data_IF_845149760313
#
_entry.id   IF_845149760313
#
_cell.length_a   1.000
_cell.length_b   1.000
_cell.length_c   1.000
_cell.angle_alpha   90.00
_cell.angle_beta   90.00
_cell.angle_gamma   90.00
#
_symmetry.space_group_name_H-M   'P 1'
#
loop_
_entity.id
_entity.type
_entity.pdbx_description
1 polymer ?
#
# COMPACT_ATOMS: atom_id res chain seq x y z
N UNK A 1 11.96 -20.29 19.22
CA UNK A 1 10.82 -19.22 19.28
C UNK A 1 12.12 -18.50 17.35
N UNK A 2 10.63 -18.08 16.39
CA UNK A 2 11.42 -17.96 14.81
C UNK A 2 10.39 -16.79 14.69
N UNK A 3 10.11 -16.25 13.35
CA UNK A 3 9.41 -14.64 12.23
C UNK A 3 9.07 -15.52 11.38
N UNK A 4 7.97 -15.42 11.27
CA UNK A 4 7.15 -16.43 10.08
C UNK A 4 7.83 -15.13 9.09
N UNK A 5 7.72 -14.23 8.68
CA UNK A 5 8.02 -13.34 7.76
C UNK A 5 8.50 -11.82 8.23
N UNK A 6 9.96 -12.10 8.25
CA UNK A 6 10.41 -10.59 8.24
C UNK A 6 10.59 -10.24 6.87
N UNK A 7 10.43 -8.71 7.83
CA UNK A 7 10.39 -7.51 6.23
C UNK A 7 10.59 -6.58 6.66
N UNK A 8 11.86 -6.18 5.61
CA UNK A 8 12.50 -5.01 5.46
C UNK A 8 12.01 -3.92 5.49
N UNK A 9 11.74 -2.88 6.28
CA UNK A 9 10.63 -1.90 6.59
C UNK A 9 10.76 -0.52 5.35
N UNK A 10 12.09 -0.44 4.87
CA UNK A 10 12.14 0.66 3.63
C UNK A 10 13.37 0.69 2.94
N UNK A 11 13.89 0.41 1.42
CA UNK A 11 14.85 0.90 0.82
C UNK A 11 15.89 1.73 1.88
N UNK A 12 16.95 1.17 1.81
CA UNK A 12 17.96 1.82 2.37
C UNK A 12 18.78 3.17 1.26
N UNK A 13 18.70 3.13 -0.05
CA UNK A 13 18.90 3.57 -0.94
C UNK A 13 18.08 4.55 -0.80
N UNK A 14 18.31 6.15 -1.33
CA UNK A 14 17.31 7.08 -1.91
C UNK A 14 16.37 6.76 -2.94
N UNK A 15 15.24 6.68 -2.86
CA UNK A 15 13.77 6.26 -4.08
C UNK A 15 12.59 7.07 -3.11
N UNK A 16 11.77 7.29 -4.13
CA UNK A 16 10.76 7.48 -3.91
C UNK A 16 9.57 6.63 -3.34
N UNK A 17 9.30 7.07 -1.98
CA UNK A 17 8.80 6.71 -0.87
C UNK A 17 8.07 7.52 -0.21
N UNK A 18 7.00 7.75 1.06
CA UNK A 18 6.72 8.33 1.71
C UNK A 18 6.27 9.47 1.12
N UNK A 19 5.08 9.46 0.41
CA UNK A 19 4.46 10.89 -0.22
C UNK A 19 5.26 11.41 -1.64
N UNK A 20 6.05 10.76 -1.85
CA UNK A 20 6.49 11.04 -3.45
C UNK A 20 6.64 10.37 -4.62
N UNK A 21 6.09 10.83 -5.39
CA UNK A 21 5.61 10.47 -6.79
C UNK A 21 6.55 10.24 -8.13
N UNK A 22 7.64 10.85 -7.68
CA UNK A 22 8.75 10.54 -8.64
C UNK A 22 10.00 10.46 -8.30
N UNK A 23 10.71 10.26 -8.90
CA UNK A 23 12.29 9.37 -8.48
C UNK A 23 13.08 10.88 -9.18
N UNK A 24 13.69 10.87 -7.77
CA UNK A 24 14.72 12.41 -8.02
C UNK A 24 16.11 11.52 -7.48
N UNK A 25 17.31 11.38 -9.02
CA UNK A 25 18.53 11.25 -8.65
C UNK A 25 19.33 12.02 -7.74
N UNK A 26 19.81 11.56 -6.71
CA UNK A 26 20.67 12.11 -5.75
C UNK A 26 22.12 12.04 -6.13
N UNK A 27 22.84 12.63 -6.80
CA UNK A 27 24.12 12.82 -7.24
C UNK A 27 24.95 12.35 -6.02
N UNK A 28 24.50 12.80 -4.84
CA UNK A 28 25.48 12.70 -3.38
C UNK A 28 25.53 11.24 -2.70
N UNK A 29 24.72 10.16 -3.37
CA UNK A 29 24.36 8.77 -2.78
C UNK A 29 25.43 8.30 -3.17
N UNK A 30 26.53 7.72 -2.23
CA UNK A 30 27.40 7.04 -2.14
C UNK A 30 27.57 5.53 -2.33
N UNK A 31 26.91 4.79 -1.12
CA UNK A 31 26.93 3.34 -1.26
C UNK A 31 25.76 3.45 -0.21
N UNK A 32 24.66 1.48 -0.68
CA UNK A 32 24.01 1.08 0.04
C UNK A 32 24.58 -0.22 0.19
N UNK A 33 23.61 -0.54 1.32
CA UNK A 33 23.53 -2.60 1.61
C UNK A 33 23.51 -3.22 -0.07
N UNK A 34 24.44 -3.66 -0.47
CA UNK A 34 23.88 -4.83 -1.85
C UNK A 34 22.95 -5.25 -1.88
N UNK A 35 21.89 -5.67 -2.64
CA UNK A 35 21.00 -6.58 -2.56
C UNK A 35 21.42 -8.03 -2.26
N UNK A 36 22.53 -8.42 -2.69
CA UNK A 36 23.03 -9.71 -2.92
C UNK A 36 23.18 -9.97 -1.09
N UNK A 37 23.94 -9.08 -0.59
CA UNK A 37 24.53 -9.26 0.81
C UNK A 37 23.46 -9.30 1.74
N UNK A 38 22.11 -8.65 1.43
CA UNK A 38 21.09 -8.34 2.50
C UNK A 38 20.27 -10.50 1.76
N UNK A 39 20.79 -10.58 0.89
CA UNK A 39 19.48 -11.93 0.46
C UNK A 39 20.37 -12.93 0.95
N UNK A 40 21.79 -13.04 1.07
CA UNK A 40 22.78 -13.82 2.04
C UNK A 40 22.58 -13.81 3.55
N UNK A 41 22.53 -12.93 4.10
CA UNK A 41 22.34 -13.00 5.49
C UNK A 41 21.04 -13.13 5.77
N UNK A 42 19.80 -12.76 4.72
CA UNK A 42 18.43 -13.55 4.85
C UNK A 42 18.51 -15.13 5.07
N UNK A 43 19.37 -15.71 3.67
CA UNK A 43 19.62 -17.11 3.79
C UNK A 43 20.46 -17.55 4.88
N UNK A 44 21.20 -16.75 5.67
CA UNK A 44 21.77 -17.59 6.91
C UNK A 44 20.83 -17.59 7.84
N UNK A 45 20.06 -16.72 8.14
CA UNK A 45 18.79 -16.67 9.25
C UNK A 45 17.91 -17.37 8.90
N UNK A 46 17.51 -17.95 7.49
CA UNK A 46 16.72 -19.33 7.02
C UNK A 46 17.42 -20.42 7.54
N UNK A 47 18.65 -20.86 7.39
CA UNK A 47 19.08 -21.86 7.40
C UNK A 47 19.52 -21.63 9.29
N UNK A 48 19.56 -21.25 10.13
CA UNK A 48 19.38 -21.18 11.36
C UNK A 48 18.26 -20.88 11.93
N UNK A 49 16.93 -21.26 10.67
CA UNK A 49 15.96 -21.40 11.70
C UNK A 49 14.87 -19.89 12.28
N UNK A 50 15.45 -19.29 12.04
CA UNK A 50 15.46 -17.82 13.29
C UNK A 50 13.85 -16.96 12.73
N UNK A 51 14.40 -16.95 11.03
CA UNK A 51 13.11 -16.45 10.01
C UNK A 51 12.64 -17.98 8.84
N UNK A 52 11.31 -17.55 8.32
CA UNK A 52 11.03 -18.48 7.58
C UNK A 52 10.92 -17.81 6.17
N UNK A 53 10.43 -16.80 6.16
CA UNK A 53 10.52 -15.81 4.72
C UNK A 53 10.75 -14.47 5.22
N UNK A 54 12.10 -13.48 3.60
CA UNK A 54 11.67 -12.13 3.54
C UNK A 54 10.58 -11.70 2.65
N UNK A 55 10.68 -10.77 3.13
CA UNK A 55 9.88 -9.52 2.85
C UNK A 55 10.00 -8.37 2.56
N UNK A 56 9.37 -7.31 1.69
CA UNK A 56 9.98 -6.26 1.44
C UNK A 56 8.43 -5.35 2.08
N UNK A 57 9.35 -3.71 2.30
CA UNK A 57 8.27 -2.49 2.84
C UNK A 57 8.87 -1.49 1.91
N UNK A 58 7.80 -1.01 1.11
CA UNK A 58 8.05 0.31 0.90
C UNK A 58 9.30 0.64 -0.33
N UNK A 59 9.22 -0.69 -1.29
CA UNK A 59 10.01 -1.43 -2.59
C UNK A 59 9.52 -0.58 -4.31
N UNK A 60 9.90 -0.66 -4.68
CA UNK A 60 9.88 0.16 -6.13
C UNK A 60 10.52 -1.11 -6.97
N UNK A 61 9.68 -0.75 -7.96
CA UNK A 61 9.90 -1.87 -9.22
C UNK A 61 11.51 -2.07 -9.61
N UNK A 62 12.43 -1.00 -9.16
CA UNK A 62 13.65 -1.34 -9.36
C UNK A 62 14.45 -2.43 -8.38
N UNK A 63 13.93 -2.27 -7.24
CA UNK A 63 14.79 -3.12 -6.23
C UNK A 63 14.17 -4.16 -6.06
N UNK A 64 13.29 -4.31 -6.01
CA UNK A 64 11.85 -5.74 -5.99
C UNK A 64 12.76 -6.73 -7.49
N UNK A 65 12.78 -6.20 -8.57
CA UNK A 65 13.16 -6.62 -9.82
C UNK A 65 14.54 -7.46 -9.63
N UNK A 66 15.83 -6.80 -8.63
CA UNK A 66 16.91 -6.87 -8.62
C UNK A 66 16.89 -8.04 -7.53
N UNK A 67 16.06 -7.49 -6.19
CA UNK A 67 15.86 -9.36 -5.49
C UNK A 67 15.37 -10.10 -6.46
N UNK A 68 14.22 -9.90 -7.25
CA UNK A 68 13.70 -11.11 -8.07
C UNK A 68 14.81 -12.14 -8.67
N UNK A 69 15.86 -11.37 -9.50
CA UNK A 69 16.80 -11.85 -10.24
C UNK A 69 17.72 -12.47 -9.41
N UNK A 70 18.78 -11.68 -8.44
CA UNK A 70 19.34 -12.41 -7.54
C UNK A 70 18.87 -13.26 -7.18
N UNK A 71 17.60 -14.04 -6.49
CA UNK A 71 16.87 -15.12 -6.14
C UNK A 71 17.12 -16.05 -7.36
N UNK A 72 16.78 -16.03 -8.15
CA UNK A 72 16.45 -17.08 -9.47
C UNK A 72 18.04 -17.34 -9.97
N UNK A 73 19.01 -16.24 -10.16
CA UNK A 73 20.12 -16.58 -10.66
C UNK A 73 21.66 -17.28 -9.87
N UNK A 74 21.08 -16.46 -8.49
CA UNK A 74 22.33 -16.84 -7.56
C UNK A 74 21.84 -18.01 -6.79
N UNK A 75 20.88 -18.60 -6.65
CA UNK A 75 19.76 -19.78 -6.02
C UNK A 75 19.68 -18.90 -4.62
N UNK A 76 19.43 -17.82 -4.58
CA UNK A 76 18.88 -17.26 -3.21
C UNK A 76 17.58 -17.36 -2.66
N UNK A 77 17.31 -16.89 -1.07
CA UNK A 77 15.67 -16.60 -0.58
C UNK A 77 15.00 -15.80 -1.62
N UNK A 78 13.76 -16.55 -2.31
CA UNK A 78 12.88 -15.28 -2.78
C UNK A 78 12.32 -14.57 -1.67
N UNK A 79 12.48 -13.33 -2.33
CA UNK A 79 11.11 -12.63 -1.80
C UNK A 79 9.60 -12.80 -1.51
N UNK A 80 9.03 -12.84 -0.44
CA UNK A 80 7.28 -13.55 -0.20
C UNK A 80 6.04 -11.91 -0.56
N UNK A 81 6.84 -11.64 -0.36
CA UNK A 81 5.89 -10.04 -0.20
C UNK A 81 6.24 -8.69 -0.72
N UNK A 82 5.51 -7.81 -1.12
CA UNK A 82 5.77 -6.10 -0.70
C UNK A 82 4.72 -5.53 0.25
N UNK A 83 4.83 -5.20 1.17
CA UNK A 83 4.03 -4.18 2.48
C UNK A 83 4.63 -2.63 1.41
N UNK A 84 3.44 -2.10 0.06
CA UNK A 84 3.20 -1.19 0.10
C UNK A 84 1.89 -0.25 0.45
N UNK A 85 2.09 1.19 0.53
CA UNK A 85 0.67 2.17 0.35
C UNK A 85 -0.14 1.96 -0.99
N UNK A 86 -1.57 2.00 -0.87
CA UNK A 86 -2.83 1.02 -2.12
C UNK A 86 -3.94 0.95 -1.45
N UNK A 87 -4.30 2.45 -1.84
CA UNK A 87 -5.84 3.22 -1.93
C UNK A 87 -6.04 3.67 -2.83
N UNK A 88 -7.57 4.26 -3.27
CA UNK A 88 -8.50 4.70 -4.24
C UNK A 88 -7.15 6.22 -4.15
N UNK A 89 -6.65 6.37 -3.01
CA UNK A 89 -5.90 7.80 -3.44
C UNK A 89 -4.69 7.62 -3.71
N UNK A 90 -4.34 6.66 -3.46
CA UNK A 90 -2.77 5.84 -3.93
C UNK A 90 -2.69 4.67 -4.64
N UNK A 91 -3.06 4.96 -6.01
CA UNK A 91 -2.93 3.61 -6.89
C UNK A 91 -1.45 3.64 -8.10
N UNK A 92 -0.04 3.98 -7.13
CA UNK A 92 0.95 4.06 -7.94
C UNK A 92 1.48 2.56 -8.21
N UNK A 93 0.66 1.93 -6.89
CA UNK A 93 1.64 0.31 -7.36
C UNK A 93 1.08 0.08 -8.73
N UNK A 94 0.32 0.49 -8.79
CA UNK A 94 -0.49 -0.28 -10.40
C UNK A 94 0.82 -0.13 -11.40
N UNK A 95 1.60 1.20 -11.54
CA UNK A 95 2.35 1.68 -12.28
C UNK A 95 3.87 0.55 -11.91
N UNK A 96 3.53 -0.31 -12.68
CA UNK A 96 5.21 -1.14 -12.76
C UNK A 96 5.42 -2.48 -11.93
N UNK A 97 4.56 -2.26 -10.38
CA UNK A 97 4.74 -2.57 -9.64
C UNK A 97 3.78 -4.32 -9.41
N UNK A 98 2.21 -3.76 -9.70
CA UNK A 98 1.17 -4.85 -9.58
C UNK A 98 1.84 -5.77 -11.06
N UNK A 99 2.37 -5.73 -12.32
CA UNK A 99 2.71 -6.59 -13.17
C UNK A 99 3.93 -7.44 -12.40
N UNK A 100 4.96 -6.65 -11.71
CA UNK A 100 5.70 -7.51 -11.65
C UNK A 100 4.97 -8.83 -9.88
N UNK A 101 3.92 -8.16 -9.39
CA UNK A 101 3.55 -9.05 -8.34
C UNK A 101 2.90 -10.51 -8.58
N UNK A 102 2.51 -10.30 -9.81
CA UNK A 102 1.73 -11.20 -10.46
C UNK A 102 2.41 -12.36 -11.27
N UNK A 103 3.31 -11.30 -11.59
CA UNK A 103 4.17 -13.02 -12.86
C UNK A 103 4.98 -13.34 -11.88
N UNK A 104 5.58 -12.58 -10.98
CA UNK A 104 6.36 -13.05 -10.03
C UNK A 104 6.32 -13.57 -8.81
N UNK A 105 4.77 -13.87 -8.78
CA UNK A 105 3.93 -14.26 -7.41
C UNK A 105 4.42 -13.73 -5.74
N UNK A 106 4.50 -12.69 -6.28
CA UNK A 106 5.17 -11.50 -5.25
C UNK A 106 4.14 -10.53 -4.43
N UNK A 107 3.44 -11.05 -3.52
CA UNK A 107 2.04 -10.48 -3.22
C UNK A 107 2.20 -8.94 -2.46
N UNK A 108 0.89 -8.07 -2.86
CA UNK A 108 0.95 -7.03 -1.92
C UNK A 108 0.43 -7.52 -0.83
N UNK A 109 1.01 -6.42 0.57
CA UNK A 109 0.57 -6.18 1.32
C UNK A 109 0.15 -4.83 1.76
N UNK A 110 -1.21 -4.39 1.51
CA UNK A 110 -1.71 -3.12 1.40
C UNK A 110 -1.98 -1.88 2.47
N UNK A 111 -0.68 -0.85 2.66
CA UNK A 111 -0.84 -0.29 3.98
C UNK A 111 -1.80 0.86 3.82
N UNK A 112 -2.64 1.22 4.15
CA UNK A 112 -3.64 2.29 4.53
C UNK A 112 -4.38 2.50 3.60
N UNK A 113 -5.14 1.18 3.46
CA UNK A 113 -6.24 1.51 2.75
C UNK A 113 -7.41 2.71 2.11
N UNK A 114 -7.66 2.66 3.73
CA UNK A 114 -8.17 4.28 3.63
C UNK A 114 -7.24 5.46 4.34
N UNK A 115 -6.54 5.94 3.76
CA UNK A 115 -5.82 6.98 3.82
C UNK A 115 -5.65 7.64 4.78
N UNK A 116 -5.34 6.99 6.20
CA UNK A 116 -5.32 7.53 7.57
C UNK A 116 -6.86 7.80 8.03
N UNK A 117 -7.74 7.43 7.32
CA UNK A 117 -8.78 7.54 7.80
C UNK A 117 -10.00 8.87 7.01
N UNK A 118 -8.78 9.43 5.96
CA UNK A 118 -9.82 10.30 4.77
C UNK A 118 -10.97 9.48 3.96
N UNK A 119 -10.57 8.14 4.21
CA UNK A 119 -11.40 7.69 2.79
C UNK A 119 -12.46 6.70 4.03
N UNK A 120 -12.79 6.93 5.05
CA UNK A 120 -14.14 6.95 5.82
C UNK A 120 -14.58 7.88 5.36
N UNK A 121 -14.57 9.16 5.18
CA UNK A 121 -15.62 10.44 4.93
C UNK A 121 -15.19 11.30 6.27
N UNK A 122 -14.67 10.40 7.39
CA UNK A 122 -15.00 11.59 8.92
C UNK A 122 -14.73 12.81 8.72
N UNK A 123 -13.31 12.86 7.83
CA UNK A 123 -12.29 14.76 8.04
C UNK A 123 -13.33 15.22 6.40
N UNK A 124 -14.38 14.71 5.99
CA UNK A 124 -15.05 15.63 5.12
C UNK A 124 -15.39 16.95 5.24
N UNK A 125 -15.72 17.93 4.54
CA UNK A 125 -16.36 19.32 4.96
C UNK A 125 -15.18 20.03 6.25
N UNK A 126 -13.86 19.59 5.90
CA UNK A 126 -13.26 19.89 7.30
C UNK A 126 -13.13 19.92 8.61
N UNK A 127 -14.45 18.43 8.80
CA UNK A 127 -13.94 17.66 9.80
C UNK A 127 -13.08 17.56 10.51
N UNK A 128 -13.15 17.69 11.79
CA UNK A 128 -11.63 17.55 12.55
C UNK A 128 -12.49 16.30 13.98
N UNK A 129 -12.52 15.57 13.72
CA UNK A 129 -13.47 14.86 14.86
C UNK A 129 -12.52 14.65 15.78
N UNK A 130 -12.42 14.98 17.35
CA UNK A 130 -12.03 14.47 18.72
C UNK A 130 -11.40 12.59 18.64
N UNK A 131 -10.38 12.67 18.91
CA UNK A 131 -9.62 11.34 19.25
C UNK A 131 -9.09 10.61 17.64
N UNK A 132 -9.79 11.80 16.70
CA UNK A 132 -8.88 10.83 15.08
C UNK A 132 -7.65 11.09 14.65
N UNK A 133 -7.17 10.66 14.02
CA UNK A 133 -5.43 10.43 13.50
C UNK A 133 -5.15 11.40 13.22
N UNK A 134 -5.42 12.44 12.42
CA UNK A 134 -5.11 13.39 12.03
C UNK A 134 -5.55 14.53 12.22
N UNK A 135 -6.76 14.55 13.38
CA UNK A 135 -6.47 15.86 14.15
C UNK A 135 -5.47 15.50 15.63
N UNK A 136 -5.39 14.43 15.92
CA UNK A 136 -4.58 14.35 17.55
C UNK A 136 -2.60 14.71 16.34
N UNK A 137 -2.79 14.40 15.57
CA UNK A 137 -1.53 14.46 14.69
C UNK A 137 -1.37 15.04 13.92
N UNK A 138 -1.48 17.03 13.57
CA UNK A 138 -1.56 17.60 12.46
C UNK A 138 -0.18 17.73 11.93
N UNK A 139 0.66 16.94 11.84
CA UNK A 139 1.69 16.88 11.10
C UNK A 139 2.01 15.91 9.85
N UNK A 140 0.68 15.36 9.98
CA UNK A 140 0.79 13.76 9.20
C UNK A 140 -0.22 14.47 7.85
N UNK A 141 0.10 15.19 7.05
CA UNK A 141 -0.36 15.85 6.00
C UNK A 141 -0.34 14.96 5.12
N UNK A 142 0.31 14.31 4.82
CA UNK A 142 0.44 13.08 3.59
C UNK A 142 -1.08 12.87 2.45
N UNK A 143 -2.26 12.50 3.26
CA UNK A 143 -3.34 12.36 2.85
C UNK A 143 -4.25 12.94 2.66
N UNK A 144 -4.32 14.65 2.99
CA UNK A 144 -4.91 16.06 3.63
C UNK A 144 -4.88 16.93 2.57
N UNK A 145 -4.07 16.78 1.25
CA UNK A 145 -4.03 17.71 0.20
C UNK A 145 -5.52 18.26 -0.36
N UNK A 146 -5.83 19.47 -0.96
CA UNK A 146 -6.85 19.62 -1.76
C UNK A 146 -7.30 18.64 -2.73
N UNK A 147 -6.83 18.11 -3.12
CA UNK A 147 -6.44 17.56 -4.25
C UNK A 147 -7.29 15.96 -3.49
N UNK A 148 -6.26 15.47 -2.78
CA UNK A 148 -7.31 14.31 -2.05
C UNK A 148 -8.37 14.33 -1.45
N UNK A 149 -8.55 15.59 -0.78
CA UNK A 149 -10.08 15.91 -0.42
C UNK A 149 -11.15 16.15 -1.54
N UNK A 150 -10.81 17.13 -2.87
CA UNK A 150 -11.35 16.81 -4.18
C UNK A 150 -12.37 15.37 -4.45
N UNK A 151 -11.23 14.64 -4.86
CA UNK A 151 -10.85 13.11 -4.88
C UNK A 151 -11.93 12.14 -4.00
N UNK A 152 -11.94 12.58 -3.00
CA UNK A 152 -12.34 11.92 -1.69
C UNK A 152 -14.28 12.18 -1.95
N UNK A 153 -14.47 13.45 -2.21
CA UNK A 153 -15.74 13.66 -2.55
C UNK A 153 -16.45 12.83 -3.60
N UNK A 154 -15.66 12.71 -4.70
CA UNK A 154 -16.04 12.16 -5.79
C UNK A 154 -16.16 10.69 -5.40
N UNK A 155 -15.57 10.28 -5.30
CA UNK A 155 -15.25 8.58 -4.37
C UNK A 155 -16.70 8.55 -3.29
N UNK A 156 -17.05 9.43 -2.79
CA UNK A 156 -18.07 9.47 -2.04
C UNK A 156 -19.14 9.47 -2.30
N UNK A 157 -19.52 10.52 -3.46
CA UNK A 157 -20.67 10.33 -4.64
C UNK A 157 -20.98 8.98 -5.03
N UNK A 158 -19.84 8.14 -5.48
CA UNK A 158 -19.56 6.70 -5.74
C UNK A 158 -20.61 5.72 -4.81
N UNK A 159 -19.84 5.57 -3.75
CA UNK A 159 -20.47 4.97 -2.42
C UNK A 159 -21.59 5.04 -2.13
N UNK A 160 -22.21 6.82 -1.88
CA UNK A 160 -23.23 6.86 -2.00
C UNK A 160 -24.69 6.01 -2.67
N UNK A 161 -24.08 6.60 -4.11
CA UNK A 161 -25.45 5.95 -4.80
C UNK A 161 -25.22 4.44 -5.12
N UNK A 162 -24.30 4.15 -4.75
CA UNK A 162 -24.56 2.53 -4.63
C UNK A 162 -25.01 1.55 -3.13
N UNK A 163 -25.22 2.52 -2.34
CA UNK A 163 -25.53 2.32 -1.02
C UNK A 163 -24.71 1.47 -0.41
N UNK A 164 -23.57 2.25 -0.55
CA UNK A 164 -21.95 1.34 0.43
C UNK A 164 -21.47 2.69 1.33
N UNK A 165 -21.11 2.43 2.31
CA UNK A 165 -19.70 3.59 2.91
C UNK A 165 -18.93 3.64 2.05
N UNK A 166 -17.98 5.38 2.38
CA UNK A 166 -17.07 5.22 1.65
C UNK A 166 -16.06 4.11 2.37
N UNK A 167 -15.62 3.70 3.49
CA UNK A 167 -14.89 3.09 4.35
C UNK A 167 -15.41 1.42 2.81
N UNK A 168 -16.79 1.08 3.02
CA UNK A 168 -16.80 0.06 2.14
C UNK A 168 -16.59 -0.18 1.18
N UNK A 169 -16.73 0.88 0.01
CA UNK A 169 -16.23 1.30 -1.09
C UNK A 169 -14.81 0.94 -1.13
N UNK A 170 -14.02 2.02 -0.14
CA UNK A 170 -12.35 1.74 -0.46
C UNK A 170 -11.79 0.38 0.26
N UNK A 171 -11.88 -0.08 0.87
CA UNK A 171 -11.67 -1.70 1.23
C UNK A 171 -12.19 -2.83 0.30
N UNK A 172 -13.05 -3.05 -0.73
CA UNK A 172 -13.49 -3.46 -1.53
C UNK A 172 -12.72 -3.36 -2.64
N UNK A 173 -12.46 -1.75 -3.07
CA UNK A 173 -11.88 -1.77 -3.89
C UNK A 173 -10.26 -2.55 -3.96
N UNK A 174 -9.46 -2.51 -2.69
CA UNK A 174 -8.31 -2.86 -2.29
C UNK A 174 -8.39 -4.33 -2.57
N UNK A 175 -9.23 -4.93 -2.21
CA UNK A 175 -9.86 -6.25 -1.70
C UNK A 175 -9.55 -6.92 -3.22
N UNK A 176 -10.13 -6.29 -4.37
CA UNK A 176 -10.46 -6.78 -5.81
C UNK A 176 -9.55 -6.87 -6.50
N UNK A 177 -7.98 -6.64 -5.68
CA UNK A 177 -7.35 -6.35 -6.90
C UNK A 177 -6.31 -7.77 -7.08
N UNK A 178 -6.20 -8.10 -8.19
CA UNK A 178 -5.07 -9.38 -8.36
C UNK A 178 -3.56 -9.27 -7.45
N UNK A 179 -3.28 -8.62 -7.52
CA UNK A 179 -1.94 -8.30 -6.91
C UNK A 179 -1.79 -8.16 -4.89
N UNK A 180 -2.96 -7.72 -4.85
CA UNK A 180 -3.48 -8.25 -3.13
C UNK A 180 -3.59 -9.20 -2.76
N UNK A 181 -2.52 -9.34 -1.88
CA UNK A 181 -2.71 -10.98 -0.95
C UNK A 181 -3.26 -10.71 0.08
N UNK A 182 -3.16 -9.34 0.52
CA UNK A 182 -3.53 -9.28 1.92
C UNK A 182 -3.49 -7.50 2.42
N UNK A 183 -5.31 -6.71 2.67
CA UNK A 183 -5.55 -5.55 3.18
C UNK A 183 -5.17 -5.14 4.57
N UNK A 184 -4.05 -4.64 4.96
CA UNK A 184 -3.72 -4.15 6.33
C UNK A 184 -4.71 -3.11 6.35
N UNK A 185 -5.58 -3.70 7.51
CA UNK A 185 -6.55 -2.53 8.77
C UNK A 185 -6.44 -2.48 9.85
N UNK A 186 -6.87 -0.71 9.97
CA UNK A 186 -6.83 -0.56 11.86
C UNK A 186 -8.42 0.04 11.86
N UNK A 187 -8.48 -0.41 13.39
CA UNK A 187 -9.51 -0.17 14.37
C UNK A 187 -9.47 0.28 15.42
N UNK A 188 -10.35 1.36 16.32
CA UNK A 188 -9.94 1.79 17.33
C UNK A 188 -11.49 1.52 18.12
N UNK A 189 -12.41 0.40 16.93
CA UNK A 189 -13.42 0.66 17.58
C UNK A 189 -14.34 -0.88 17.40
N UNK A 190 -15.08 -1.42 18.08
CA UNK A 190 -15.07 -3.35 17.46
C UNK A 190 -16.17 -2.65 15.90
N UNK A 191 -17.07 -1.71 16.16
CA UNK A 191 -17.94 -1.70 15.32
C UNK A 191 -16.88 -1.57 13.56
N UNK A 192 -15.72 -0.64 13.23
CA UNK A 192 -15.17 -0.07 12.46
C UNK A 192 -14.73 -1.56 12.48
N UNK A 193 -13.99 -1.97 13.10
CA UNK A 193 -13.09 -3.49 12.65
C UNK A 193 -14.07 -4.45 11.89
N UNK A 194 -15.45 -4.43 12.58
CA UNK A 194 -16.82 -5.18 12.08
C UNK A 194 -16.71 -5.21 10.53
N UNK A 195 -16.49 -3.42 10.06
CA UNK A 195 -16.86 -2.95 8.80
C UNK A 195 -15.94 -3.19 7.96
N UNK A 196 -14.52 -3.50 8.58
CA UNK A 196 -13.64 -3.13 7.46
C UNK A 196 -13.46 -4.66 7.48
N UNK A 197 -13.58 -5.74 7.89
CA UNK A 197 -13.75 -7.25 7.59
C UNK A 197 -14.85 -7.75 6.82
N UNK A 198 -16.06 -6.88 7.40
CA UNK A 198 -17.07 -7.42 6.11
C UNK A 198 -17.16 -7.05 4.73
N UNK A 199 -16.08 -5.92 4.37
CA UNK A 199 -15.46 -5.36 3.33
C UNK A 199 -15.08 -6.80 2.08
N UNK A 200 -15.15 -7.35 2.76
CA UNK A 200 -14.55 -8.65 1.77
C UNK A 200 -14.96 -9.37 0.94
N UNK A 201 -16.61 -9.42 1.73
CA UNK A 201 -17.85 -9.83 1.06
C UNK A 201 -18.59 -9.03 -0.31
N UNK A 202 -17.87 -7.44 -0.07
CA UNK A 202 -18.81 -6.78 -1.23
C UNK A 202 -17.93 -6.43 -2.33
N UNK A 203 -18.35 -7.27 -3.34
CA UNK A 203 -17.83 -7.15 -5.16
C UNK A 203 -18.81 -6.19 -5.80
N UNK A 204 -17.67 -5.09 -6.20
CA UNK A 204 -17.84 -3.50 -6.67
C UNK A 204 -18.17 -4.33 -8.57
N UNK A 205 -19.42 -3.69 -8.74
CA UNK A 205 -19.28 -4.43 -10.23
C UNK A 205 -18.61 -2.90 -10.91
N UNK A 206 -18.83 -3.84 -12.58
CA UNK A 206 -17.47 -3.10 -13.59
C UNK A 206 -18.09 -1.82 -13.69
N UNK A 207 -19.43 -0.89 -13.53
CA UNK A 207 -19.94 0.08 -13.36
C UNK A 207 -19.24 0.62 -12.37
N UNK A 208 -19.30 0.68 -11.21
CA UNK A 208 -18.44 0.88 -10.26
C UNK A 208 -17.20 1.30 -10.54
N UNK A 209 -16.41 0.48 -10.91
CA UNK A 209 -14.94 0.41 -10.71
C UNK A 209 -14.58 1.14 -12.25
N UNK A 210 -15.84 1.46 -13.17
CA UNK A 210 -15.00 2.47 -14.37
C UNK A 210 -15.65 3.69 -13.41
N UNK A 211 -16.30 4.10 -12.87
CA UNK A 211 -16.58 5.56 -12.08
C UNK A 211 -15.45 5.23 -11.27
N UNK A 212 -14.65 4.59 -10.13
CA UNK A 212 -13.34 5.10 -9.93
C UNK A 212 -12.45 5.38 -10.51
N UNK A 213 -12.52 4.60 -11.65
CA UNK A 213 -11.11 4.75 -12.73
C UNK A 213 -11.49 6.80 -13.07
N UNK A 214 -12.41 6.61 -13.71
CA UNK A 214 -12.81 8.21 -13.93
C UNK A 214 -12.67 9.51 -12.94
N UNK A 215 -12.39 8.69 -11.83
CA UNK A 215 -11.96 9.65 -10.14
C UNK A 215 -10.49 10.13 -10.51
N UNK A 216 -9.76 8.65 -10.78
CA UNK A 216 -8.64 8.34 -10.86
C UNK A 216 -7.94 9.34 -11.76
N UNK A 217 -8.35 9.19 -13.23
CA UNK A 217 -7.96 9.71 -14.22
C UNK A 217 -7.84 11.38 -14.30
N UNK A 218 -9.05 11.68 -13.54
CA UNK A 218 -8.80 13.25 -13.44
C UNK A 218 -7.66 13.71 -12.07
N UNK A 219 -7.84 12.78 -10.96
CA UNK A 219 -7.09 13.03 -9.62
C UNK A 219 -5.72 11.62 -9.75
N UNK A 220 -5.01 11.67 -10.56
CA UNK A 220 -3.91 10.31 -10.12
C UNK A 220 -3.25 10.44 -9.20
N UNK A 221 -3.39 9.46 -8.49
CA UNK A 221 -2.89 9.36 -7.29
C UNK A 221 -2.52 10.63 -6.32
N UNK A 222 -3.54 11.41 -5.70
CA UNK A 222 -3.27 12.40 -5.32
C UNK A 222 -2.67 12.52 -4.32
N UNK A 223 -2.33 11.50 -2.93
CA UNK A 223 -1.06 11.01 -1.94
C UNK A 223 -0.65 10.10 -2.26
N UNK A 224 0.89 10.39 -2.88
CA UNK A 224 1.43 9.31 -3.62
C UNK A 224 2.29 8.82 -1.97
#
# INVERSE_FOLDING_TARGET
DYIDLYQLHWPERKTNFFGKLGYVNDRAERSWTPFEEILETAQKFIKQGKIRHLGLSNETPYGLSNYINLSKYKNLPKVMSVQNPYSLLNRTYEVGMSEISIREQVGLLAYSPLACGILTGKYRNFQKPEGARLTMWEDWQRYSSIRSSNATEEYYKIAERNNLTLTQLSLAFVNQQDFVTSNIIGATKISQLKENIDSVNINLSNEIISDIDKVHENNPSPAP
#
